data_IF_630334246430
#
_entry.id   IF_630334246430
#
_cell.length_a   1.000
_cell.length_b   1.000
_cell.length_c   1.000
_cell.angle_alpha   90.00
_cell.angle_beta   90.00
_cell.angle_gamma   90.00
#
_symmetry.space_group_name_H-M   'P 1'
#
loop_
_entity.id
_entity.type
_entity.pdbx_description
1 polymer ?
#
# COMPACT_ATOMS: atom_id res chain seq x y z
N UNK A 1 -44.28 -31.66 36.76
CA UNK A 1 -43.66 -31.93 35.39
C UNK A 1 -43.21 -30.96 34.26
N UNK A 2 -44.50 -29.81 34.58
CA UNK A 2 -44.74 -28.57 33.46
C UNK A 2 -43.75 -27.70 33.70
N UNK A 3 -43.11 -27.43 35.16
CA UNK A 3 -42.15 -26.38 35.02
C UNK A 3 -40.81 -26.74 34.79
N UNK A 4 -40.40 -27.93 34.80
CA UNK A 4 -39.30 -28.06 33.74
C UNK A 4 -39.40 -28.05 32.30
N UNK A 5 -40.41 -28.69 32.15
CA UNK A 5 -40.78 -28.27 30.29
C UNK A 5 -40.54 -27.24 29.75
N UNK A 6 -41.07 -26.22 30.85
CA UNK A 6 -40.71 -24.16 30.34
C UNK A 6 -39.23 -23.51 30.87
N UNK A 7 -39.03 -24.51 31.92
CA UNK A 7 -37.29 -24.36 32.11
C UNK A 7 -36.28 -24.74 30.46
N UNK A 8 -36.60 -26.09 30.37
CA UNK A 8 -35.71 -26.49 28.96
C UNK A 8 -36.28 -25.73 27.62
N UNK A 9 -37.79 -25.12 27.49
CA UNK A 9 -38.06 -24.80 26.34
C UNK A 9 -37.18 -23.26 26.74
N UNK A 10 -37.25 -22.81 27.61
CA UNK A 10 -36.34 -21.37 27.83
C UNK A 10 -35.00 -21.42 27.67
N UNK A 11 -34.22 -22.30 28.49
CA UNK A 11 -33.30 -22.79 27.62
C UNK A 11 -32.71 -23.31 26.75
N UNK A 12 -33.62 -23.74 25.72
CA UNK A 12 -33.65 -24.22 24.18
C UNK A 12 -33.59 -23.11 23.18
N UNK A 13 -34.60 -22.15 23.87
CA UNK A 13 -34.94 -20.47 23.12
C UNK A 13 -33.33 -19.88 23.41
N UNK A 14 -33.38 -19.64 24.35
CA UNK A 14 -32.28 -18.78 25.04
C UNK A 14 -30.59 -19.38 24.28
N UNK A 15 -30.72 -20.60 23.92
CA UNK A 15 -29.40 -21.30 23.29
C UNK A 15 -29.77 -21.24 21.77
N UNK A 16 -30.90 -21.34 21.24
CA UNK A 16 -31.08 -21.20 19.95
C UNK A 16 -31.00 -19.71 19.08
N UNK A 17 -31.01 -18.87 20.26
CA UNK A 17 -30.62 -17.31 19.96
C UNK A 17 -29.51 -17.05 20.53
N UNK A 18 -28.66 -17.45 21.41
CA UNK A 18 -27.28 -17.44 21.73
C UNK A 18 -26.50 -18.01 20.63
N UNK A 19 -26.72 -19.67 19.50
CA UNK A 19 -26.09 -19.66 18.39
C UNK A 19 -27.01 -19.23 17.46
N UNK A 20 -27.67 -18.55 17.37
CA UNK A 20 -28.21 -16.76 16.28
C UNK A 20 -27.41 -16.09 16.57
N UNK A 21 -27.24 -16.00 17.55
CA UNK A 21 -26.31 -14.74 18.29
C UNK A 21 -24.74 -15.36 17.77
N UNK A 22 -24.49 -16.37 17.50
CA UNK A 22 -23.13 -16.63 16.72
C UNK A 22 -23.32 -15.82 15.07
N UNK A 23 -23.77 -14.05 15.55
CA UNK A 23 -23.73 -13.70 13.97
C UNK A 23 -22.60 -13.79 12.91
N UNK A 24 -22.18 -14.34 12.08
CA UNK A 24 -21.61 -14.22 10.92
C UNK A 24 -20.80 -13.04 11.15
N UNK A 25 -19.98 -12.56 11.85
CA UNK A 25 -19.11 -11.30 11.29
C UNK A 25 -18.18 -12.18 9.99
N UNK A 26 -19.03 -11.73 9.00
CA UNK A 26 -18.15 -11.64 7.58
C UNK A 26 -17.19 -10.38 7.82
N UNK A 27 -16.27 -10.99 8.39
CA UNK A 27 -15.09 -9.67 8.43
C UNK A 27 -14.51 -10.25 7.16
N UNK A 28 -15.46 -8.72 6.51
CA UNK A 28 -14.71 -8.59 4.69
C UNK A 28 -14.06 -7.92 5.23
N UNK A 29 -12.98 -8.19 4.79
CA UNK A 29 -11.62 -7.79 4.62
C UNK A 29 -11.49 -7.39 2.96
N UNK A 30 -12.63 -6.47 2.36
CA UNK A 30 -12.24 -5.74 1.30
C UNK A 30 -11.60 -4.51 1.79
N UNK A 31 -10.37 -4.79 1.58
CA UNK A 31 -9.67 -3.64 1.79
C UNK A 31 -9.52 -2.67 0.57
N UNK A 32 -9.86 -1.90 0.87
CA UNK A 32 -10.33 -0.64 0.04
C UNK A 32 -8.82 -0.42 -0.18
N UNK A 33 -8.45 -0.35 -0.81
CA UNK A 33 -6.70 0.20 -1.24
C UNK A 33 -6.47 1.38 -1.95
N UNK A 34 -7.06 2.48 -1.90
CA UNK A 34 -6.72 3.90 -1.75
C UNK A 34 -5.24 4.46 -2.11
N UNK A 35 -4.52 4.08 -3.09
CA UNK A 35 -2.95 4.73 -3.08
C UNK A 35 -2.28 4.86 -1.72
N UNK A 36 -2.40 2.69 -1.70
CA UNK A 36 -1.12 2.38 -0.72
C UNK A 36 -1.94 2.01 0.53
N UNK A 37 -3.33 2.50 1.25
CA UNK A 37 -3.71 2.36 2.37
C UNK A 37 -4.89 1.57 2.03
N UNK A 38 -5.17 0.48 3.31
CA UNK A 38 -5.82 -0.50 3.62
C UNK A 38 -6.27 -0.12 4.90
N UNK A 39 -7.92 -0.40 4.95
CA UNK A 39 -8.87 0.03 6.07
C UNK A 39 -9.76 -1.19 6.49
N UNK A 40 -10.02 -2.03 7.42
CA UNK A 40 -10.68 -3.16 8.05
C UNK A 40 -11.94 -2.28 7.75
N UNK A 41 -13.28 -3.43 7.12
CA UNK A 41 -14.46 -2.72 7.28
C UNK A 41 -15.23 -3.98 7.94
N UNK A 42 -15.99 -3.82 8.84
CA UNK A 42 -16.98 -4.57 9.61
C UNK A 42 -18.25 -4.55 8.83
N UNK A 43 -18.94 -5.69 8.40
CA UNK A 43 -20.09 -5.73 8.88
C UNK A 43 -20.88 -6.44 9.63
N UNK A 44 -21.67 -5.95 10.67
CA UNK A 44 -22.65 -6.88 11.72
C UNK A 44 -23.97 -6.53 11.02
N UNK A 45 -24.62 -7.89 11.74
CA UNK A 45 -25.93 -8.03 11.44
C UNK A 45 -26.61 -7.15 12.11
N UNK A 46 -27.11 -6.19 12.14
CA UNK A 46 -28.15 -5.42 13.10
C UNK A 46 -29.55 -4.54 12.69
N UNK A 47 -30.66 -5.00 13.23
CA UNK A 47 -31.77 -4.74 13.41
C UNK A 47 -31.80 -3.34 12.82
N UNK A 48 -32.78 -3.06 11.32
CA UNK A 48 -33.21 -1.61 10.69
C UNK A 48 -31.86 -1.44 10.20
N UNK A 49 -30.80 -1.82 9.78
CA UNK A 49 -29.16 -1.74 9.24
C UNK A 49 -28.64 -2.27 9.02
N UNK A 50 -28.31 -2.90 8.71
CA UNK A 50 -27.30 -4.27 8.22
C UNK A 50 -28.38 -5.80 8.46
N UNK A 51 -28.89 -6.04 7.03
CA UNK A 51 -29.42 -7.34 6.94
C UNK A 51 -28.87 -8.20 6.49
N UNK A 52 -29.27 -9.81 7.21
CA UNK A 52 -27.90 -11.37 6.17
C UNK A 52 -28.09 -11.22 5.01
N UNK A 53 -29.37 -10.73 4.24
CA UNK A 53 -28.86 -10.59 2.71
C UNK A 53 -27.98 -9.73 2.09
N UNK A 54 -27.54 -8.56 3.24
CA UNK A 54 -26.67 -7.81 2.46
C UNK A 54 -24.97 -8.43 3.36
N UNK A 55 -24.80 -9.17 4.32
CA UNK A 55 -24.19 -9.90 4.51
C UNK A 55 -23.73 -10.81 2.93
N UNK A 56 -24.48 -11.58 2.82
CA UNK A 56 -24.63 -12.29 1.98
C UNK A 56 -24.10 -11.82 0.09
N UNK A 57 -24.77 -10.61 0.15
CA UNK A 57 -24.64 -10.21 -1.34
C UNK A 57 -22.88 -9.25 -0.97
N UNK A 58 -22.42 -8.52 0.06
CA UNK A 58 -21.02 -8.41 0.90
C UNK A 58 -20.10 -9.45 0.47
N UNK A 59 -20.41 -11.07 1.02
CA UNK A 59 -19.18 -12.28 0.99
C UNK A 59 -19.37 -12.61 -0.25
N UNK A 60 -20.27 -12.32 -1.85
CA UNK A 60 -20.22 -12.76 -2.66
C UNK A 60 -19.91 -11.76 -3.39
N UNK A 61 -19.09 -10.84 -3.38
CA UNK A 61 -18.09 -10.14 -3.85
C UNK A 61 -17.15 -10.59 -4.86
N UNK A 62 -16.40 -10.15 -5.82
CA UNK A 62 -15.51 -10.86 -6.01
C UNK A 62 -14.29 -9.87 -5.33
N UNK A 63 -13.06 -10.36 -5.07
CA UNK A 63 -11.85 -9.90 -4.74
C UNK A 63 -11.80 -8.89 -5.87
N UNK A 64 -11.08 -7.47 -5.26
CA UNK A 64 -10.81 -6.36 -5.90
C UNK A 64 -12.01 -5.51 -6.78
N UNK A 65 -13.50 -5.81 -6.34
CA UNK A 65 -14.28 -5.36 -7.00
C UNK A 65 -14.61 -3.71 -6.58
N UNK A 66 -15.36 -3.05 -7.17
CA UNK A 66 -15.22 -1.40 -7.12
C UNK A 66 -16.20 -1.29 -5.92
N UNK A 67 -16.21 -0.70 -4.90
CA UNK A 67 -17.29 -0.77 -4.04
C UNK A 67 -17.38 1.17 -3.25
N UNK A 68 -18.40 1.58 -3.05
CA UNK A 68 -18.97 2.60 -2.49
C UNK A 68 -19.66 2.29 -1.20
N UNK A 69 -19.38 3.02 0.07
CA UNK A 69 -19.34 2.64 1.03
C UNK A 69 -19.57 3.45 2.23
N UNK A 70 -20.93 3.71 2.46
CA UNK A 70 -21.61 4.43 3.56
C UNK A 70 -21.75 3.81 5.18
N UNK A 71 -20.42 4.69 6.14
CA UNK A 71 -20.36 4.08 7.42
C UNK A 71 -20.32 5.09 8.36
N UNK A 72 -19.92 4.31 9.78
CA UNK A 72 -19.76 5.03 11.29
C UNK A 72 -18.03 4.61 11.29
N UNK A 73 -17.07 5.43 11.46
CA UNK A 73 -15.66 4.75 11.99
C UNK A 73 -15.75 5.03 13.22
N UNK A 74 -15.34 3.83 14.14
CA UNK A 74 -14.97 3.40 15.09
C UNK A 74 -13.56 3.02 15.80
N UNK A 75 -13.24 2.69 16.94
CA UNK A 75 -12.00 2.36 17.35
C UNK A 75 -12.16 0.99 18.04
N UNK A 76 -11.81 -0.05 17.27
CA UNK A 76 -11.68 -1.40 17.52
C UNK A 76 -11.28 -1.76 18.80
N UNK A 77 -12.05 -2.67 19.92
CA UNK A 77 -11.42 -2.99 21.17
C UNK A 77 -10.16 -3.97 21.13
N UNK A 78 -9.74 -4.64 19.62
CA UNK A 78 -9.17 -5.47 19.35
C UNK A 78 -7.69 -4.78 18.52
N UNK A 79 -6.19 -4.83 18.84
CA UNK A 79 -5.38 -4.01 17.96
C UNK A 79 -5.55 -5.28 16.41
N UNK A 80 -5.82 -4.68 15.14
CA UNK A 80 -6.09 -4.94 13.89
C UNK A 80 -4.27 -5.05 13.22
N UNK A 81 -4.21 -6.60 12.88
CA UNK A 81 -2.59 -6.61 12.27
C UNK A 81 -2.70 -6.22 10.92
N UNK A 82 -3.69 -6.23 9.75
CA UNK A 82 -3.47 -6.45 8.58
C UNK A 82 -4.15 -4.84 7.97
N UNK A 83 -4.54 -3.81 8.56
CA UNK A 83 -4.89 -2.52 8.37
C UNK A 83 -3.93 -1.46 7.97
N UNK A 84 -3.31 -0.53 7.22
CA UNK A 84 -2.23 0.29 7.31
C UNK A 84 -3.36 1.53 7.74
N UNK A 85 -4.95 1.83 8.12
CA UNK A 85 -5.29 3.10 8.07
C UNK A 85 -4.71 3.43 9.96
N UNK A 86 -4.38 4.83 10.48
CA UNK A 86 -4.53 4.75 11.50
C UNK A 86 -4.76 6.51 11.42
N UNK A 87 -5.54 6.85 12.65
CA UNK A 87 -6.02 8.10 13.37
C UNK A 87 -4.96 8.64 14.90
N UNK A 88 -4.22 9.39 14.52
CA UNK A 88 -3.38 10.13 15.93
C UNK A 88 -4.70 11.09 16.42
N UNK A 89 -5.00 10.56 17.69
CA UNK A 89 -5.44 11.42 18.91
C UNK A 89 -4.71 11.89 19.61
N UNK A 90 -4.75 13.15 20.23
CA UNK A 90 -4.37 13.89 20.90
C UNK A 90 -4.96 13.11 22.61
N UNK A 91 -3.73 12.72 23.71
CA UNK A 91 -4.33 11.98 24.90
C UNK A 91 -4.75 12.61 25.93
N UNK A 92 -4.78 14.30 25.57
CA UNK A 92 -5.60 15.09 26.54
C UNK A 92 -5.71 16.63 26.14
N UNK A 93 -6.34 17.01 25.86
CA UNK A 93 -6.93 18.38 25.57
C UNK A 93 -6.39 19.30 26.90
N UNK A 94 -5.56 19.08 27.41
CA UNK A 94 -4.62 20.01 28.27
C UNK A 94 -2.99 19.34 28.59
N UNK A 95 -2.34 20.32 28.41
CA UNK A 95 -0.79 20.22 28.27
C UNK A 95 -0.06 19.84 27.24
N UNK A 96 0.47 20.99 26.31
CA UNK A 96 2.15 21.02 26.12
C UNK A 96 2.88 20.11 25.16
N UNK A 97 2.47 18.52 25.46
CA UNK A 97 3.27 17.35 24.91
C UNK A 97 2.79 16.64 24.24
N UNK A 98 2.75 16.84 22.83
CA UNK A 98 2.27 15.91 21.80
C UNK A 98 2.41 14.87 22.03
N UNK A 99 1.79 13.85 22.90
CA UNK A 99 2.16 12.68 22.90
C UNK A 99 1.25 11.88 21.90
N UNK A 100 0.97 11.15 20.59
CA UNK A 100 0.05 10.78 19.97
C UNK A 100 0.10 9.57 20.10
N UNK A 101 -1.30 8.70 20.56
CA UNK A 101 -1.07 7.49 20.88
C UNK A 101 -1.71 7.01 18.96
N UNK A 102 -1.26 5.79 18.62
CA UNK A 102 -1.21 5.26 17.17
C UNK A 102 -2.58 4.53 17.40
N UNK A 103 -4.06 5.12 17.00
CA UNK A 103 -5.15 4.51 17.05
C UNK A 103 -5.32 3.90 15.73
N UNK A 104 -5.67 2.37 15.36
CA UNK A 104 -5.91 1.77 14.32
C UNK A 104 -7.58 2.14 14.31
N UNK A 105 -8.29 2.43 13.49
CA UNK A 105 -9.73 2.50 13.36
C UNK A 105 -10.20 1.32 12.54
N UNK A 106 -11.56 1.08 12.66
CA UNK A 106 -12.58 0.34 11.85
C UNK A 106 -14.01 1.01 11.54
N UNK A 107 -14.14 0.61 10.34
CA UNK A 107 -15.44 0.58 9.57
C UNK A 107 -16.61 0.41 9.59
N UNK A 108 -17.46 0.86 10.16
CA UNK A 108 -18.75 -0.02 9.93
C UNK A 108 -19.32 0.23 9.57
N UNK A 109 -19.70 -0.68 8.80
CA UNK A 109 -20.62 -0.51 7.31
C UNK A 109 -22.24 -0.55 7.16
N UNK A 110 -22.73 0.94 6.73
CA UNK A 110 -24.28 1.33 7.25
C UNK A 110 -24.63 0.78 5.47
N UNK A 111 -24.16 1.02 4.63
CA UNK A 111 -24.47 0.63 3.12
C UNK A 111 -23.21 0.68 2.62
N UNK A 112 -23.73 -0.34 1.47
CA UNK A 112 -22.68 -0.84 1.05
C UNK A 112 -22.88 -1.08 -0.80
N UNK A 113 -22.58 -0.53 -1.99
CA UNK A 113 -22.93 -0.23 -3.34
C UNK A 113 -21.37 -1.01 -4.15
N UNK A 114 -21.95 -2.16 -4.87
CA UNK A 114 -21.33 -2.20 -6.10
C UNK A 114 -21.45 -0.93 -6.98
N UNK A 115 -19.79 -0.49 -7.20
CA UNK A 115 -20.09 0.32 -8.61
C UNK A 115 -19.60 -0.34 -10.16
N UNK A 116 -18.49 -1.07 -9.52
CA UNK A 116 -18.28 -1.61 -10.54
C UNK A 116 -17.47 -3.38 -9.76
N UNK A 117 -17.82 -4.29 -10.25
CA UNK A 117 -17.77 -5.79 -9.89
C UNK A 117 -16.56 -6.41 -11.00
N UNK A 118 -15.44 -7.07 -10.29
CA UNK A 118 -14.70 -7.32 -11.03
C UNK A 118 -14.86 -8.67 -11.20
N UNK A 119 -13.98 -9.49 -11.94
CA UNK A 119 -14.32 -11.08 -12.37
C UNK A 119 -14.00 -12.03 -11.38
N UNK A 120 -14.85 -12.91 -10.93
CA UNK A 120 -14.41 -13.85 -9.72
C UNK A 120 -12.87 -13.94 -9.64
N UNK A 121 -12.66 -14.97 -10.95
CA UNK A 121 -11.18 -15.64 -10.79
C UNK A 121 -10.09 -14.45 -11.51
N UNK A 122 -9.27 -13.88 -10.69
CA UNK A 122 -8.26 -13.03 -11.16
C UNK A 122 -7.06 -13.92 -11.82
N UNK A 123 -6.64 -13.34 -12.72
CA UNK A 123 -4.94 -13.98 -13.47
C UNK A 123 -4.37 -13.94 -11.95
N UNK A 124 -3.82 -13.16 -11.46
CA UNK A 124 -2.87 -12.55 -10.25
C UNK A 124 -3.76 -12.52 -9.23
N UNK A 125 -3.19 -13.26 -7.91
CA UNK A 125 -3.82 -12.18 -6.80
C UNK A 125 -2.69 -11.32 -6.39
N UNK A 126 -3.33 -10.08 -6.18
CA UNK A 126 -2.23 -8.95 -5.31
C UNK A 126 -1.58 -9.90 -4.31
N UNK A 127 -1.88 -10.25 -2.97
CA UNK A 127 -1.20 -10.78 -2.41
C UNK A 127 -0.32 -11.65 -2.32
N UNK A 128 -0.49 -12.40 -3.26
CA UNK A 128 0.35 -13.30 -3.76
C UNK A 128 1.36 -13.10 -4.19
N UNK A 129 0.97 -11.88 -5.39
CA UNK A 129 2.48 -10.77 -6.18
C UNK A 129 3.21 -9.77 -5.32
N UNK A 130 2.63 -9.48 -3.96
CA UNK A 130 3.01 -8.66 -2.84
C UNK A 130 4.03 -9.05 -1.67
N UNK A 131 4.32 -10.24 -1.63
CA UNK A 131 4.96 -11.16 -1.08
C UNK A 131 6.65 -11.16 -1.20
N UNK A 132 7.35 -10.30 -0.20
CA UNK A 132 8.48 -10.90 -0.10
C UNK A 132 9.14 -12.24 -0.53
N UNK A 133 10.64 -12.62 -1.08
CA UNK A 133 11.03 -14.15 -1.24
C UNK A 133 11.51 -13.99 0.23
N UNK A 134 12.21 -13.32 1.08
CA UNK A 134 12.37 -13.80 2.55
C UNK A 134 11.14 -14.50 3.16
N UNK A 135 10.15 -13.68 3.02
CA UNK A 135 8.95 -14.43 3.67
C UNK A 135 8.14 -15.76 3.23
N UNK A 136 8.62 -15.92 1.65
CA UNK A 136 8.54 -17.21 1.21
C UNK A 136 9.35 -18.31 1.46
N UNK A 137 10.43 -18.31 1.58
CA UNK A 137 11.44 -19.13 2.35
C UNK A 137 11.34 -19.03 3.97
N UNK A 138 11.05 -18.15 4.66
CA UNK A 138 10.76 -18.97 6.49
C UNK A 138 9.12 -19.46 6.20
N UNK A 139 8.08 -19.00 5.42
CA UNK A 139 7.05 -20.19 5.06
C UNK A 139 7.69 -21.99 4.70
N UNK A 140 8.47 -21.53 3.98
CA UNK A 140 8.60 -22.80 2.87
C UNK A 140 9.69 -23.69 4.19
N UNK A 141 10.09 -23.21 5.16
CA UNK A 141 11.21 -24.02 6.13
C UNK A 141 10.19 -23.86 7.31
N UNK A 142 8.74 -23.19 7.44
CA UNK A 142 7.79 -24.05 8.50
C UNK A 142 7.03 -24.53 7.72
N UNK A 143 7.24 -25.51 6.70
CA UNK A 143 6.18 -26.60 5.60
C UNK A 143 4.99 -25.82 5.22
N UNK A 144 5.00 -24.57 4.51
CA UNK A 144 4.11 -23.80 3.93
C UNK A 144 4.33 -23.27 3.13
N UNK A 145 3.45 -23.95 1.91
CA UNK A 145 4.14 -23.45 0.39
C UNK A 145 3.15 -22.46 0.38
N UNK A 146 3.76 -21.69 -0.14
CA UNK A 146 2.78 -20.21 -0.87
C UNK A 146 2.86 -20.55 -2.46
N UNK A 147 2.18 -19.31 -2.75
CA UNK A 147 2.44 -19.67 -4.62
C UNK A 147 3.17 -18.28 -4.88
N UNK A 148 4.17 -18.51 -5.80
CA UNK A 148 4.87 -17.52 -6.46
C UNK A 148 4.59 -17.45 -7.65
N UNK A 149 4.50 -15.85 -7.73
CA UNK A 149 3.76 -14.80 -9.18
C UNK A 149 5.27 -14.93 -9.94
N UNK A 150 5.32 -15.72 -11.22
CA UNK A 150 6.45 -15.16 -11.80
C UNK A 150 6.31 -14.11 -12.31
N UNK A 151 7.88 -13.61 -13.28
CA UNK A 151 8.06 -12.21 -14.17
C UNK A 151 7.00 -12.33 -14.69
N UNK A 152 6.83 -13.20 -15.87
CA UNK A 152 6.53 -13.03 -17.14
C UNK A 152 4.60 -12.95 -16.90
N UNK A 153 4.10 -14.03 -15.82
CA UNK A 153 2.78 -13.84 -15.43
C UNK A 153 2.71 -12.01 -14.80
N UNK A 154 3.73 -11.55 -13.81
CA UNK A 154 3.23 -9.99 -13.69
C UNK A 154 3.39 -9.49 -14.65
N UNK A 155 4.08 -9.38 -16.04
CA UNK A 155 4.37 -8.35 -16.77
C UNK A 155 2.67 -8.68 -17.88
N UNK A 156 2.21 -9.49 -17.68
CA UNK A 156 1.36 -10.19 -18.86
C UNK A 156 -0.14 -9.34 -17.90
N UNK A 157 0.29 -9.75 -16.75
CA UNK A 157 -0.82 -8.76 -16.36
C UNK A 157 -0.60 -7.87 -15.65
N UNK A 158 0.45 -6.58 -15.90
CA UNK A 158 0.67 -5.31 -15.53
C UNK A 158 0.16 -4.70 -14.63
N UNK A 159 -1.23 -4.23 -14.86
CA UNK A 159 -2.27 -3.51 -14.68
C UNK A 159 -2.69 -4.09 -13.46
N UNK A 160 -2.53 -5.55 -12.72
CA UNK A 160 -2.89 -5.83 -11.79
C UNK A 160 -1.46 -5.75 -10.85
N UNK A 161 -0.35 -6.13 -11.73
CA UNK A 161 0.72 -6.11 -10.73
C UNK A 161 1.09 -4.87 -10.27
N UNK A 162 0.82 -3.69 -11.05
CA UNK A 162 1.40 -2.33 -10.36
C UNK A 162 0.16 -1.74 -9.54
N UNK A 163 -0.62 -2.66 -9.23
CA UNK A 163 -1.54 -2.90 -7.87
C UNK A 163 -1.28 -2.81 -6.63
N UNK A 164 0.58 -3.96 -6.82
CA UNK A 164 1.15 -3.94 -5.24
C UNK A 164 1.47 -2.85 -4.57
N UNK A 165 1.80 -2.85 -3.49
CA UNK A 165 2.47 -1.83 -2.61
C UNK A 165 3.80 -1.46 -2.63
N UNK A 166 4.45 -2.27 -2.94
CA UNK A 166 6.14 -2.17 -3.72
C UNK A 166 6.09 -1.36 -4.94
N UNK A 167 4.96 -1.62 -6.16
CA UNK A 167 5.07 -1.04 -7.33
C UNK A 167 4.66 0.39 -7.20
N UNK A 168 3.24 0.44 -6.69
CA UNK A 168 2.61 1.74 -5.90
C UNK A 168 4.12 2.20 -5.67
N UNK A 169 5.13 2.29 -5.00
CA UNK A 169 5.73 2.84 -3.98
C UNK A 169 6.87 3.27 -4.98
N UNK A 170 7.87 2.20 -5.63
CA UNK A 170 8.59 2.55 -6.91
C UNK A 170 8.19 3.67 -7.82
N UNK A 171 7.01 3.60 -8.67
CA UNK A 171 6.73 4.41 -8.82
C UNK A 171 6.19 5.90 -8.79
N UNK A 172 5.82 6.39 -7.52
CA UNK A 172 6.04 7.23 -7.03
C UNK A 172 7.51 7.89 -6.67
N UNK A 173 8.57 6.83 -6.04
CA UNK A 173 9.84 7.11 -6.01
C UNK A 173 10.65 7.54 -7.20
N UNK A 174 10.22 6.65 -8.10
CA UNK A 174 10.85 7.26 -9.68
C UNK A 174 10.24 8.65 -9.94
N UNK A 175 9.03 8.88 -9.72
CA UNK A 175 8.47 10.27 -10.65
C UNK A 175 8.86 11.57 -9.57
N UNK A 176 8.99 11.15 -8.07
CA UNK A 176 9.63 12.05 -7.00
C UNK A 176 10.98 12.26 -7.34
N UNK A 177 12.06 11.51 -8.05
CA UNK A 177 13.40 11.62 -8.70
C UNK A 177 13.25 12.56 -9.95
N UNK A 178 12.40 12.22 -10.68
CA UNK A 178 12.41 13.04 -11.85
C UNK A 178 11.86 14.73 -11.65
N UNK A 179 11.14 14.84 -10.29
CA UNK A 179 10.94 16.08 -9.73
C UNK A 179 11.60 16.87 -9.34
N UNK A 180 12.72 16.06 -8.44
CA UNK A 180 13.52 16.78 -7.70
C UNK A 180 14.62 17.34 -8.71
N UNK A 181 15.07 16.26 -9.70
CA UNK A 181 15.56 16.82 -10.42
C UNK A 181 15.68 17.97 -11.63
N UNK A 182 14.52 18.09 -12.04
CA UNK A 182 13.87 19.25 -13.02
C UNK A 182 14.24 20.25 -11.69
N UNK A 183 13.90 20.36 -10.87
CA UNK A 183 13.32 21.53 -9.80
C UNK A 183 14.87 21.95 -9.18
N UNK A 184 15.77 21.17 -8.91
CA UNK A 184 17.31 21.60 -8.81
C UNK A 184 17.48 22.28 -10.08
N UNK A 185 17.44 21.82 -11.05
CA UNK A 185 18.73 21.84 -12.63
C UNK A 185 17.66 23.73 -12.49
N UNK A 186 16.03 23.90 -12.92
CA UNK A 186 15.73 25.05 -13.01
C UNK A 186 16.14 26.06 -12.00
N UNK A 187 16.22 25.64 -10.69
CA UNK A 187 16.54 26.70 -9.65
C UNK A 187 18.36 27.35 -10.07
N UNK A 188 19.02 26.50 -10.27
CA UNK A 188 20.18 26.47 -11.23
C UNK A 188 20.58 27.20 -12.35
N UNK A 189 19.03 27.17 -12.78
CA UNK A 189 19.18 28.62 -14.12
C UNK A 189 18.99 27.24 -15.37
N UNK A 190 19.02 26.24 -15.59
CA UNK A 190 19.06 25.25 -16.51
C UNK A 190 17.68 25.60 -17.18
N UNK A 191 17.78 25.22 -18.63
CA UNK A 191 16.90 25.17 -19.43
C UNK A 191 16.23 24.17 -19.57
N UNK A 192 14.82 23.02 -19.60
CA UNK A 192 14.95 21.66 -20.06
C UNK A 192 14.44 22.11 -21.53
N UNK A 193 14.95 20.96 -22.44
CA UNK A 193 14.91 20.82 -23.78
C UNK A 193 14.38 19.18 -24.05
N UNK A 194 13.28 19.20 -25.19
CA UNK A 194 12.68 18.27 -25.55
C UNK A 194 13.31 17.30 -26.95
N UNK A 195 13.89 16.67 -26.93
CA UNK A 195 15.03 16.17 -27.91
C UNK A 195 14.22 14.93 -29.31
N UNK A 196 13.91 14.89 -29.95
CA UNK A 196 13.67 13.65 -30.71
C UNK A 196 14.50 12.55 -30.22
N UNK A 197 14.31 11.41 -30.19
CA UNK A 197 15.23 10.34 -29.84
C UNK A 197 14.26 8.90 -30.96
N UNK A 198 15.25 8.72 -31.91
CA UNK A 198 14.93 7.74 -33.30
C UNK A 198 16.05 7.18 -33.71
N UNK A 199 16.36 6.25 -32.50
CA UNK A 199 17.79 5.44 -32.81
C UNK A 199 17.71 4.19 -32.58
N UNK A 200 17.33 3.20 -33.66
CA UNK A 200 17.35 1.46 -33.43
C UNK A 200 18.53 0.75 -32.38
N UNK A 201 17.90 0.60 -31.44
CA UNK A 201 18.10 -0.67 -30.83
C UNK A 201 17.90 -2.16 -30.28
N UNK A 202 18.55 -2.63 -30.98
CA UNK A 202 18.42 -4.17 -30.69
C UNK A 202 19.36 -5.09 -30.38
N UNK A 203 19.45 -5.59 -28.08
CA UNK A 203 20.52 -6.08 -28.06
C UNK A 203 19.28 -6.48 -26.69
N UNK A 204 19.80 -7.65 -26.11
CA UNK A 204 18.52 -8.24 -24.80
C UNK A 204 19.21 -7.81 -23.46
N UNK A 205 19.94 -6.41 -23.49
CA UNK A 205 20.92 -6.47 -22.21
C UNK A 205 20.12 -5.17 -22.06
N UNK A 206 19.71 -4.00 -23.39
CA UNK A 206 19.26 -2.85 -23.04
C UNK A 206 17.94 -3.04 -23.48
N UNK A 207 16.66 -2.32 -22.55
CA UNK A 207 15.34 -1.98 -22.86
C UNK A 207 15.51 -1.37 -23.72
N UNK A 208 14.67 -1.61 -25.11
CA UNK A 208 14.88 -0.85 -26.30
C UNK A 208 14.07 0.76 -26.00
N UNK A 209 13.28 1.02 -24.75
CA UNK A 209 13.02 1.98 -24.33
C UNK A 209 13.09 2.32 -22.86
N UNK A 210 13.77 3.14 -22.58
CA UNK A 210 14.26 4.00 -21.02
C UNK A 210 14.18 5.59 -21.04
N UNK A 211 13.79 5.69 -19.64
CA UNK A 211 13.72 7.54 -19.57
C UNK A 211 15.05 7.63 -18.88
N UNK A 212 15.88 8.46 -20.10
CA UNK A 212 17.38 9.06 -19.49
C UNK A 212 17.38 10.60 -18.69
N UNK A 213 17.81 11.30 -17.86
CA UNK A 213 17.90 12.20 -17.23
C UNK A 213 19.30 12.71 -17.92
N UNK A 214 19.21 13.84 -18.56
CA UNK A 214 20.18 14.29 -19.19
C UNK A 214 20.46 15.85 -18.47
N UNK A 215 21.85 15.99 -18.47
CA UNK A 215 22.11 17.20 -17.90
C UNK A 215 23.42 17.72 -18.78
N UNK A 216 23.70 19.19 -19.21
CA UNK A 216 24.49 19.51 -20.42
C UNK A 216 24.76 20.91 -19.49
N UNK A 217 26.04 21.45 -19.22
CA UNK A 217 26.37 22.79 -19.31
C UNK A 217 27.43 23.16 -20.04
N UNK A 218 28.00 24.31 -19.99
CA UNK A 218 28.95 25.22 -20.56
C UNK A 218 30.18 25.07 -19.17
N UNK A 219 31.24 24.81 -19.38
CA UNK A 219 32.06 24.74 -18.84
C UNK A 219 33.47 25.58 -19.19
N UNK A 220 33.88 26.50 -17.48
CA UNK A 220 34.50 27.79 -17.73
C UNK A 220 36.55 27.15 -17.88
N UNK A 221 36.43 26.23 -16.83
CA UNK A 221 38.00 26.25 -16.13
C UNK A 221 38.21 24.56 -16.39
N UNK A 222 37.64 24.10 -15.71
CA UNK A 222 37.82 22.72 -15.49
C UNK A 222 36.73 21.58 -15.48
N UNK A 223 36.79 20.51 -15.59
CA UNK A 223 35.15 19.84 -15.88
C UNK A 223 34.98 19.13 -14.26
N UNK A 224 35.51 19.40 -13.31
CA UNK A 224 35.09 18.74 -12.16
C UNK A 224 33.48 20.09 -11.56
N UNK A 225 33.76 21.34 -12.25
CA UNK A 225 32.58 22.34 -11.67
C UNK A 225 31.05 21.40 -12.66
N UNK A 226 31.28 20.26 -13.49
CA UNK A 226 30.06 19.55 -14.03
C UNK A 226 29.65 18.62 -12.52
N UNK A 227 30.94 17.97 -11.87
CA UNK A 227 30.77 17.18 -10.75
C UNK A 227 30.73 17.69 -9.80
N UNK A 228 30.31 19.05 -9.14
CA UNK A 228 29.82 19.93 -8.03
C UNK A 228 28.23 19.95 -8.51
N UNK A 229 28.22 19.71 -9.62
CA UNK A 229 26.56 20.31 -10.15
C UNK A 229 26.17 18.61 -9.64
N UNK A 230 26.23 17.45 -9.90
CA UNK A 230 26.02 16.11 -9.85
C UNK A 230 26.15 16.20 -8.46
N UNK A 231 27.03 16.00 -7.78
CA UNK A 231 27.44 15.97 -5.69
C UNK A 231 25.93 16.75 -5.29
N UNK A 232 25.96 18.17 -5.87
CA UNK A 232 24.91 19.32 -5.41
C UNK A 232 23.18 18.53 -5.74
N UNK A 233 23.15 18.02 -6.90
CA UNK A 233 21.98 17.33 -7.08
C UNK A 233 21.53 16.28 -6.40
N UNK A 234 22.78 15.21 -6.14
CA UNK A 234 22.10 13.76 -5.62
C UNK A 234 22.11 14.25 -4.17
N UNK A 235 22.75 14.61 -3.38
CA UNK A 235 22.57 15.47 -1.65
C UNK A 235 21.09 15.17 -1.59
N UNK A 236 20.74 16.47 -2.28
CA UNK A 236 19.29 16.87 -1.82
C UNK A 236 18.16 16.03 -2.57
N UNK A 237 18.78 15.18 -3.34
CA UNK A 237 17.92 14.72 -3.94
C UNK A 237 17.67 13.44 -2.72
N UNK A 238 18.81 12.39 -2.70
CA UNK A 238 18.55 11.23 -1.44
C UNK A 238 18.05 11.68 0.17
N UNK A 239 18.06 13.17 0.55
CA UNK A 239 17.58 14.39 1.29
C UNK A 239 16.22 14.00 1.35
N UNK A 240 15.75 14.53 0.01
CA UNK A 240 14.49 14.74 -0.05
C UNK A 240 13.31 13.30 -0.25
N UNK A 241 13.72 12.51 -0.72
CA UNK A 241 13.94 10.86 -0.50
C UNK A 241 13.37 9.99 0.62
N UNK A 242 14.81 10.55 1.47
CA UNK A 242 14.27 10.02 2.61
C UNK A 242 13.65 10.55 3.58
N UNK A 243 12.69 12.11 3.31
CA UNK A 243 12.10 12.95 3.98
C UNK A 243 10.77 12.53 3.31
N UNK A 244 10.36 12.57 2.00
CA UNK A 244 9.19 12.88 1.29
C UNK A 244 8.24 11.16 0.96
N UNK A 245 9.24 10.32 0.83
CA UNK A 245 9.26 8.84 0.28
C UNK A 245 9.33 8.24 1.28
N UNK A 246 9.16 7.94 2.48
CA UNK A 246 9.47 7.31 3.53
C UNK A 246 8.41 5.39 3.63
N UNK A 247 6.68 5.88 3.32
CA UNK A 247 5.98 5.48 3.56
C UNK A 247 6.18 4.36 2.24
N UNK A 248 6.96 5.15 0.67
CA UNK A 248 6.69 4.37 0.17
C UNK A 248 8.22 3.46 0.08
N UNK A 249 9.60 3.42 0.73
CA UNK A 249 10.27 3.05 0.94
C UNK A 249 10.31 2.03 1.71
N UNK A 250 9.19 2.22 2.61
CA UNK A 250 8.99 0.74 3.50
C UNK A 250 8.03 0.17 2.66
N UNK A 251 7.17 -0.13 1.75
CA UNK A 251 6.78 -0.47 1.49
C UNK A 251 7.45 -1.39 0.41
N UNK A 252 8.34 -0.71 -0.11
CA UNK A 252 9.17 -1.20 -0.90
C UNK A 252 10.39 -2.06 -0.18
N UNK A 253 10.69 -1.75 0.86
CA UNK A 253 11.58 -2.55 1.80
C UNK A 253 10.63 -4.07 2.47
N UNK A 254 9.90 -3.89 2.42
CA UNK A 254 8.76 -5.09 2.83
C UNK A 254 8.87 -6.23 1.83
N UNK A 255 9.17 -5.89 0.44
CA UNK A 255 8.70 -7.23 -0.21
C UNK A 255 10.16 -7.17 -0.74
N UNK A 256 11.11 -5.99 -0.98
CA UNK A 256 12.31 -6.12 -1.30
C UNK A 256 13.45 -5.10 -0.60
N UNK A 257 13.79 -6.02 0.72
CA UNK A 257 14.54 -5.36 1.60
C UNK A 257 15.96 -4.80 1.27
N UNK A 258 15.93 -3.85 1.13
CA UNK A 258 17.35 -2.77 0.78
C UNK A 258 17.91 -1.61 1.98
N UNK A 259 19.28 -1.50 2.21
CA UNK A 259 19.66 -0.55 3.26
C UNK A 259 19.10 0.54 3.25
N UNK A 260 18.93 1.73 4.11
CA UNK A 260 18.39 2.90 4.03
C UNK A 260 19.36 3.63 3.16
N UNK A 261 18.52 4.84 2.15
CA UNK A 261 19.70 5.73 1.11
C UNK A 261 20.69 6.07 2.61
N UNK A 262 22.12 6.20 1.90
CA UNK A 262 22.86 7.30 2.46
C UNK A 262 23.43 8.01 1.82
N UNK A 263 23.72 9.18 2.21
CA UNK A 263 24.63 9.78 1.12
C UNK A 263 26.09 9.62 1.36
N UNK A 264 26.66 8.72 0.62
CA UNK A 264 28.28 9.31 0.92
C UNK A 264 28.50 10.64 0.25
N UNK A 265 28.80 11.49 0.75
CA UNK A 265 29.79 12.58 0.12
C UNK A 265 30.96 12.14 -0.41
N UNK A 266 30.74 12.14 -2.12
CA UNK A 266 31.60 12.24 -2.65
C UNK A 266 33.18 12.36 -2.84
N UNK A 267 33.13 13.57 -2.08
CA UNK A 267 34.42 14.29 -1.88
C UNK A 267 34.04 14.68 -0.83
N UNK A 268 34.48 14.43 0.98
CA UNK A 268 34.69 14.96 1.88
C UNK A 268 36.50 15.16 2.19
N UNK A 269 36.81 14.47 1.20
CA UNK A 269 38.65 14.58 1.16
C UNK A 269 39.62 15.18 0.54
N UNK A 270 38.79 16.73 0.13
CA UNK A 270 39.58 17.53 -1.07
C UNK A 270 39.23 18.92 0.16
N UNK A 271 39.97 19.28 0.97
CA UNK A 271 40.82 20.53 1.27
C UNK A 271 42.18 20.15 1.71
#
# INVERSE_FOLDING_TARGET
MEQQQQHQEQEESSTQSKKAAKMEAAKLEKQRRQRGFTVQCVLSVAPDVVSLQMVKFATGLSKDSYVDVERIISVPKDPIIGASQQVLKPIDMELSTSRWINFRVEIQVKKLYCISKAVPALAINIEDAARGEIEIEKALQAGKQFVRVNQDTRLNFRVLDLRTPANQGIFRVQCQVENIFRQFLLADGFVGIHTPKAEDSYTHRHLCEFTGLDVEMEIKEHYSEVMDIVDRLFVAMFDSLNEKCQKELEAIGKQYPFEPLKVISLFSHCS
#
